data_IF_581065775579
#
_entry.id   IF_581065775579
#
_cell.length_a   1.000
_cell.length_b   1.000
_cell.length_c   1.000
_cell.angle_alpha   90.00
_cell.angle_beta   90.00
_cell.angle_gamma   90.00
#
_symmetry.space_group_name_H-M   'P 1'
#
loop_
_entity.id
_entity.type
_entity.pdbx_description
1 polymer ?
#
# COMPACT_ATOMS: atom_id res chain seq x y z
N UNK A 1 18.94 -6.78 3.79
CA UNK A 1 18.09 -7.94 3.67
C UNK A 1 16.95 -6.51 2.90
N UNK A 2 16.32 -7.06 1.86
CA UNK A 2 15.13 -6.07 1.54
C UNK A 2 14.11 -6.26 2.11
N UNK A 3 13.13 -5.46 1.90
CA UNK A 3 11.85 -5.66 2.75
C UNK A 3 11.12 -6.72 1.93
N UNK A 4 10.97 -7.29 0.69
CA UNK A 4 10.11 -8.24 0.01
C UNK A 4 10.83 -9.49 0.79
N UNK A 5 12.09 -9.51 0.79
CA UNK A 5 12.61 -10.63 1.25
C UNK A 5 12.57 -10.77 2.65
N UNK A 6 12.62 -10.28 3.14
CA UNK A 6 11.93 -10.25 4.79
C UNK A 6 10.04 -10.79 5.02
N UNK A 7 9.53 -10.06 3.66
CA UNK A 7 8.30 -10.93 4.17
C UNK A 7 7.84 -12.44 3.64
N UNK A 8 8.68 -12.66 2.22
CA UNK A 8 8.34 -13.49 1.82
C UNK A 8 9.00 -15.01 2.82
N UNK A 9 10.30 -14.53 3.01
CA UNK A 9 10.66 -15.07 4.03
C UNK A 9 9.75 -15.73 5.44
N UNK A 10 9.40 -14.58 5.83
CA UNK A 10 8.28 -14.91 7.34
C UNK A 10 7.45 -15.62 6.81
N UNK A 11 6.61 -15.07 5.67
CA UNK A 11 5.29 -16.01 5.27
C UNK A 11 5.84 -17.02 5.23
N UNK A 12 7.04 -17.49 4.50
CA UNK A 12 7.03 -18.87 4.18
C UNK A 12 7.49 -19.62 5.60
N UNK A 13 8.28 -19.18 6.74
CA UNK A 13 8.14 -19.52 7.64
C UNK A 13 7.13 -19.63 8.13
N UNK A 14 6.06 -18.87 8.91
CA UNK A 14 4.82 -18.60 9.49
C UNK A 14 3.29 -19.13 8.93
N UNK A 15 3.83 -19.13 7.90
CA UNK A 15 2.10 -19.37 6.60
C UNK A 15 1.38 -18.47 7.49
N UNK A 16 1.63 -17.15 7.54
CA UNK A 16 0.75 -15.99 8.56
C UNK A 16 1.21 -14.57 7.83
N UNK A 17 -0.14 -14.47 7.14
CA UNK A 17 0.20 -12.89 6.22
C UNK A 17 0.36 -11.98 6.74
N UNK A 18 -0.47 -12.24 8.47
CA UNK A 18 -0.61 -11.16 9.52
C UNK A 18 0.84 -10.44 10.03
N UNK A 19 1.42 -11.77 10.38
CA UNK A 19 2.65 -11.99 11.06
C UNK A 19 3.61 -10.90 10.16
N UNK A 20 3.61 -12.07 8.82
CA UNK A 20 4.97 -11.30 7.94
C UNK A 20 4.41 -9.70 7.20
N UNK A 21 3.27 -9.29 7.56
CA UNK A 21 3.34 -7.91 7.51
C UNK A 21 3.67 -6.80 8.64
N UNK A 22 4.02 -7.23 9.93
CA UNK A 22 4.02 -6.84 11.24
C UNK A 22 5.66 -6.72 10.87
N UNK A 23 6.29 -7.92 10.12
CA UNK A 23 7.79 -8.12 10.49
C UNK A 23 8.13 -6.78 9.48
N UNK A 24 7.74 -6.71 8.72
CA UNK A 24 8.19 -5.44 7.83
C UNK A 24 7.79 -4.43 8.48
N UNK A 25 6.88 -4.33 8.71
CA UNK A 25 6.54 -2.55 9.82
C UNK A 25 7.35 -2.52 10.91
N UNK A 26 7.85 -3.59 11.52
CA UNK A 26 8.64 -2.91 12.71
C UNK A 26 10.22 -2.47 11.96
N UNK A 27 11.00 -4.02 10.82
CA UNK A 27 11.92 -3.22 10.19
C UNK A 27 11.85 -1.85 9.42
N UNK A 28 10.81 -1.96 8.93
CA UNK A 28 10.69 -0.07 8.67
C UNK A 28 10.58 0.73 9.96
N UNK A 29 10.06 0.43 10.99
CA UNK A 29 9.95 1.52 12.14
C UNK A 29 11.91 1.75 12.61
N UNK A 30 12.25 0.29 12.67
CA UNK A 30 13.53 0.05 13.09
C UNK A 30 14.49 0.97 12.44
N UNK A 31 14.54 0.84 11.01
CA UNK A 31 15.08 1.83 9.99
C UNK A 31 15.08 3.41 10.20
N UNK A 32 13.73 3.70 10.37
CA UNK A 32 13.61 4.80 10.54
C UNK A 32 13.79 5.85 11.92
N UNK A 33 14.07 4.86 13.35
CA UNK A 33 14.58 4.83 14.66
C UNK A 33 16.16 5.26 14.27
N UNK A 34 16.38 4.35 13.15
CA UNK A 34 17.94 4.59 13.14
C UNK A 34 18.66 5.63 12.43
N UNK A 35 18.02 6.88 12.02
CA UNK A 35 17.94 7.66 11.12
C UNK A 35 17.95 8.33 11.65
N UNK A 36 19.44 9.24 12.24
CA UNK A 36 19.70 10.53 13.40
C UNK A 36 18.73 11.50 12.13
N UNK A 37 18.13 12.31 12.95
CA UNK A 37 17.07 13.35 13.15
C UNK A 37 17.51 14.62 12.85
N UNK A 38 18.08 14.55 11.76
CA UNK A 38 19.36 16.07 11.40
C UNK A 38 18.68 16.56 10.08
N UNK A 39 17.69 16.07 9.23
CA UNK A 39 16.88 16.53 8.28
C UNK A 39 15.53 16.56 7.72
N UNK A 40 14.86 17.59 8.74
CA UNK A 40 13.52 18.51 8.98
C UNK A 40 12.95 18.27 7.22
N UNK A 41 13.67 17.97 6.48
CA UNK A 41 13.16 17.97 4.50
C UNK A 41 12.82 16.88 4.98
N UNK A 42 13.46 15.64 4.96
CA UNK A 42 13.15 14.19 5.06
C UNK A 42 11.46 13.79 5.61
N UNK A 43 11.61 14.55 6.23
CA UNK A 43 9.75 14.39 7.08
C UNK A 43 8.69 15.16 6.17
N UNK A 44 9.28 16.49 5.58
CA UNK A 44 8.25 16.87 4.69
C UNK A 44 8.46 16.34 3.50
N UNK A 45 9.43 15.74 3.03
CA UNK A 45 9.68 14.98 1.16
C UNK A 45 8.43 13.57 1.48
N UNK A 46 8.36 13.16 3.09
CA UNK A 46 7.86 12.00 2.97
C UNK A 46 6.37 12.41 3.27
N UNK A 47 6.02 13.54 3.47
CA UNK A 47 4.35 13.80 4.00
C UNK A 47 4.05 14.43 2.60
N UNK A 48 4.87 14.59 1.27
CA UNK A 48 4.66 15.14 -0.16
C UNK A 48 4.31 13.86 -0.74
N UNK A 49 5.44 13.11 -0.64
CA UNK A 49 4.89 11.68 -0.80
C UNK A 49 3.58 10.98 -0.29
N UNK A 50 3.15 11.25 0.57
CA UNK A 50 2.39 10.31 1.38
C UNK A 50 0.99 10.89 0.45
N UNK A 51 0.58 12.46 0.48
CA UNK A 51 -0.29 12.98 -0.08
C UNK A 51 -0.14 12.64 -1.86
N UNK A 52 0.54 12.82 -2.79
CA UNK A 52 0.39 12.06 -3.86
C UNK A 52 0.03 11.09 -3.92
N UNK A 53 0.25 9.55 -3.45
CA UNK A 53 -0.31 8.62 -3.25
C UNK A 53 -1.71 8.31 -2.75
N UNK A 54 -2.40 9.31 -1.92
CA UNK A 54 -4.07 9.57 -1.34
C UNK A 54 -4.23 10.17 -2.71
N UNK A 55 -3.74 11.17 -3.07
CA UNK A 55 -4.45 11.49 -4.83
C UNK A 55 -4.69 10.65 -5.81
N UNK A 56 -3.35 9.27 -5.83
CA UNK A 56 -3.82 8.80 -7.05
C UNK A 56 -4.88 7.90 -6.64
N UNK A 57 -4.72 7.04 -5.39
CA UNK A 57 -6.08 6.15 -5.13
C UNK A 57 -7.51 6.51 -5.45
N UNK A 58 -7.44 7.96 -4.77
CA UNK A 58 -8.71 8.58 -5.25
C UNK A 58 -8.77 8.66 -6.62
N UNK A 59 -7.52 9.26 -7.53
CA UNK A 59 -7.88 8.92 -8.59
C UNK A 59 -8.55 7.15 -9.46
N UNK A 60 -7.94 6.40 -8.59
CA UNK A 60 -7.94 5.02 -9.18
C UNK A 60 -9.69 4.52 -9.00
N UNK A 61 -10.21 4.96 -7.14
CA UNK A 61 -11.54 4.53 -7.23
C UNK A 61 -12.73 5.52 -7.48
N UNK A 62 -12.31 6.61 -8.68
CA UNK A 62 -12.87 6.93 -9.25
C UNK A 62 -13.03 6.50 -10.81
N UNK A 63 -12.02 6.08 -11.19
CA UNK A 63 -11.96 5.29 -12.64
C UNK A 63 -12.72 3.94 -12.07
N UNK A 64 -12.60 3.27 -11.18
CA UNK A 64 -13.59 2.23 -11.01
C UNK A 64 -14.61 2.32 -10.53
N UNK A 65 -15.10 3.23 -10.39
CA UNK A 65 -16.33 3.58 -9.92
C UNK A 65 -17.11 4.19 -11.54
N UNK A 66 -16.57 4.34 -12.52
CA UNK A 66 -16.77 4.43 -13.91
C UNK A 66 -17.00 3.24 -14.38
N UNK A 67 -16.01 2.07 -13.84
CA UNK A 67 -16.39 0.80 -14.96
C UNK A 67 -17.58 -0.04 -14.47
N UNK A 68 -18.61 0.51 -14.11
CA UNK A 68 -19.83 -0.34 -13.80
C UNK A 68 -21.07 -0.11 -15.37
N UNK A 69 -21.10 -0.19 -16.41
CA UNK A 69 -22.26 -0.27 -16.79
C UNK A 69 -23.23 -1.30 -16.70
N UNK A 70 -23.98 -1.39 -15.59
CA UNK A 70 -24.60 -2.52 -15.31
C UNK A 70 -25.16 -2.28 -17.04
N UNK A 71 -25.06 -3.87 -17.21
CA UNK A 71 -25.58 -5.12 -18.38
C UNK A 71 -27.18 -4.91 -18.35
N UNK A 72 -27.82 -4.08 -19.05
CA UNK A 72 -29.47 -4.07 -19.17
C UNK A 72 -29.83 -5.04 -20.10
N UNK A 73 -29.93 -5.93 -19.19
CA UNK A 73 -30.87 -7.33 -18.98
C UNK A 73 -32.42 -6.46 -18.68
N UNK A 74 -32.74 -6.10 -20.50
CA UNK A 74 -34.29 -6.08 -20.67
C UNK A 74 -34.62 -6.18 -21.76
N UNK A 75 -34.86 -7.70 -21.63
CA UNK A 75 -35.75 -8.83 -22.81
C UNK A 75 -35.89 -8.19 -24.10
N UNK A 76 -35.39 -9.14 -24.98
CA UNK A 76 -35.87 -10.38 -25.88
C UNK A 76 -36.98 -10.77 -25.39
N UNK A 77 -38.46 -10.64 -25.75
CA UNK A 77 -39.61 -11.15 -26.21
C UNK A 77 -40.35 -10.80 -27.20
N UNK A 78 -39.82 -11.49 -28.50
CA UNK A 78 -40.88 -11.77 -29.15
C UNK A 78 -42.07 -12.22 -29.26
#
# INVERSE_FOLDING_TARGET
MKLYDLFFNTLATTNDFELAIKAVENEILKRKTCLPLQNSDTYQDLKINLEKIIKLENKHKLITKIKIPKKNKNNLNK
#
